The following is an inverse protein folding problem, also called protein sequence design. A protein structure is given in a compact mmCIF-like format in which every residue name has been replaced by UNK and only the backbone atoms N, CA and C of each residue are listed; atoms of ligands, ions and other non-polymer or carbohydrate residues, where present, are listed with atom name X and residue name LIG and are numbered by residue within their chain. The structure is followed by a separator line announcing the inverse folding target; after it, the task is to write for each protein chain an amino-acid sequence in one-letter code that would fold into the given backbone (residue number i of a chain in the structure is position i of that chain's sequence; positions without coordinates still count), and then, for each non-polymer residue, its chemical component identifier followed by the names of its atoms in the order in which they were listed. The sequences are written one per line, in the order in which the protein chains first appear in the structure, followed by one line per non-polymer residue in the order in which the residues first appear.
data_IF_811163546311
#
_entry.id   IF_811163546311
#
_cell.length_a   1.000
_cell.length_b   1.000
_cell.length_c   1.000
_cell.angle_alpha   90.00
_cell.angle_beta   90.00
_cell.angle_gamma   90.00
#
_symmetry.space_group_name_H-M   'P 1'
#
loop_
_entity.id
_entity.type
_entity.pdbx_description
1 polymer ?
#
# COMPACT_ATOMS: atom_id res chain seq x y z
N UNK A 1 -24.75 77.89 -10.96
CA UNK A 1 -25.23 76.49 -11.24
C UNK A 1 -24.17 75.57 -12.26
N UNK A 2 -23.74 74.79 -10.88
CA UNK A 2 -22.50 73.72 -11.16
C UNK A 2 -23.13 72.18 -11.64
N UNK A 3 -22.84 72.17 -13.08
CA UNK A 3 -23.30 70.67 -14.09
C UNK A 3 -22.74 69.26 -13.13
N UNK A 4 -23.43 68.59 -13.02
CA UNK A 4 -22.67 67.55 -12.58
C UNK A 4 -22.06 66.66 -13.69
N UNK A 5 -20.78 65.60 -13.73
CA UNK A 5 -20.53 65.62 -14.56
C UNK A 5 -21.09 63.62 -14.87
N UNK A 6 -20.64 63.52 -15.69
CA UNK A 6 -21.95 61.91 -16.37
C UNK A 6 -20.96 61.00 -15.60
N UNK A 7 -21.86 59.93 -14.64
CA UNK A 7 -21.12 58.71 -14.34
C UNK A 7 -20.95 57.57 -15.45
N UNK A 8 -19.54 57.52 -15.22
CA UNK A 8 -19.44 56.26 -16.14
C UNK A 8 -20.06 54.84 -15.40
N UNK A 9 -20.60 53.91 -16.19
CA UNK A 9 -20.96 53.21 -16.15
C UNK A 9 -20.01 51.81 -15.88
N UNK A 10 -19.94 50.98 -14.75
CA UNK A 10 -18.97 50.16 -14.76
C UNK A 10 -18.78 49.13 -15.09
N UNK A 11 -18.16 48.32 -16.40
CA UNK A 11 -18.37 47.55 -16.81
C UNK A 11 -18.13 46.29 -16.18
N UNK A 12 -19.55 45.26 -15.19
CA UNK A 12 -19.12 44.45 -14.90
C UNK A 12 -18.79 43.11 -15.57
N UNK A 13 -17.17 43.13 -15.18
CA UNK A 13 -16.64 41.65 -15.98
C UNK A 13 -17.07 40.56 -15.50
N UNK A 14 -18.20 39.89 -16.07
CA UNK A 14 -19.24 38.59 -15.91
C UNK A 14 -17.68 37.32 -15.82
N UNK A 15 -17.37 37.53 -14.23
CA UNK A 15 -16.49 36.01 -14.22
C UNK A 15 -16.70 34.90 -15.62
N UNK A 16 -15.48 34.91 -16.12
CA UNK A 16 -15.35 34.18 -16.89
C UNK A 16 -15.81 33.22 -16.57
N UNK A 17 -16.75 31.87 -16.87
CA UNK A 17 -17.18 30.34 -16.05
C UNK A 17 -15.66 29.76 -16.09
N UNK A 18 -15.34 29.60 -14.92
CA UNK A 18 -14.41 28.66 -14.70
C UNK A 18 -14.11 27.27 -15.07
N UNK A 19 -13.95 27.11 -16.04
CA UNK A 19 -14.10 25.51 -16.48
C UNK A 19 -13.88 24.50 -15.77
N UNK A 20 -15.36 23.75 -15.49
CA UNK A 20 -15.29 22.62 -14.38
C UNK A 20 -14.85 21.52 -15.03
N UNK A 21 -13.54 21.09 -14.77
CA UNK A 21 -13.26 20.00 -15.13
C UNK A 21 -13.93 18.90 -14.83
N UNK A 22 -15.14 18.43 -15.17
CA UNK A 22 -15.44 17.18 -15.10
C UNK A 22 -14.78 15.99 -14.61
N UNK A 23 -14.60 15.75 -13.64
CA UNK A 23 -13.52 14.73 -13.32
C UNK A 23 -14.38 13.34 -13.12
N UNK A 24 -13.95 12.70 -14.49
CA UNK A 24 -15.06 11.31 -14.56
C UNK A 24 -14.30 10.47 -13.67
N UNK A 25 -15.10 9.71 -13.01
CA UNK A 25 -15.12 8.07 -11.97
C UNK A 25 -14.58 7.55 -12.90
N UNK A 26 -13.24 6.76 -12.27
CA UNK A 26 -12.84 5.80 -13.15
C UNK A 26 -13.87 4.47 -13.30
N UNK A 27 -13.55 3.42 -14.37
CA UNK A 27 -14.07 2.06 -14.46
C UNK A 27 -13.90 1.68 -13.19
N UNK A 28 -15.00 1.00 -12.53
CA UNK A 28 -14.42 0.08 -11.15
C UNK A 28 -13.14 -1.04 -11.87
N UNK A 29 -12.87 -1.38 -12.27
CA UNK A 29 -11.63 -2.28 -13.13
C UNK A 29 -10.90 -1.85 -12.93
N UNK A 30 -10.31 -0.44 -12.99
CA UNK A 30 -9.14 0.63 -13.09
C UNK A 30 -9.00 1.22 -11.35
N UNK A 31 -10.06 1.27 -10.55
CA UNK A 31 -10.40 1.52 -9.40
C UNK A 31 -9.87 -0.07 -8.48
N UNK A 32 -10.07 -1.24 -8.79
CA UNK A 32 -9.83 -2.43 -8.75
C UNK A 32 -8.30 -2.53 -8.52
N UNK A 33 -7.44 -2.31 -9.78
CA UNK A 33 -6.29 -2.63 -10.51
C UNK A 33 -5.68 -1.61 -9.45
N UNK A 34 -6.25 0.11 -9.14
CA UNK A 34 -4.83 0.43 -8.42
C UNK A 34 -5.17 0.11 -6.90
N UNK A 35 -6.07 -0.46 -6.32
CA UNK A 35 -6.30 -1.43 -5.41
C UNK A 35 -5.49 -2.14 -5.09
N UNK A 36 -5.09 -3.07 -5.67
CA UNK A 36 -4.52 -4.30 -6.17
C UNK A 36 -2.83 -4.29 -6.02
N UNK A 37 -2.08 -2.80 -7.14
CA UNK A 37 -1.26 -2.56 -7.14
C UNK A 37 -0.45 -1.67 -5.25
N UNK A 38 -1.43 -1.19 -4.80
CA UNK A 38 -1.18 -0.56 -3.99
C UNK A 38 -1.02 -1.75 -2.20
N UNK A 39 -1.51 -2.63 -2.83
CA UNK A 39 -1.40 -4.24 -2.19
C UNK A 39 -0.47 -4.43 -1.93
N UNK A 40 0.28 -4.91 -3.35
CA UNK A 40 1.09 -5.51 -3.52
C UNK A 40 3.14 -4.57 -3.38
N UNK A 41 2.75 -3.27 -3.40
CA UNK A 41 3.40 -2.11 -2.71
C UNK A 41 3.73 -2.08 -1.74
N UNK A 42 2.56 -2.33 -0.81
CA UNK A 42 2.47 -2.03 0.57
C UNK A 42 3.02 -3.34 1.23
N UNK A 43 2.86 -4.59 0.50
CA UNK A 43 3.47 -6.09 0.99
C UNK A 43 5.57 -5.60 0.91
N UNK A 44 5.59 -5.52 0.08
CA UNK A 44 7.15 -5.13 0.03
C UNK A 44 7.77 -4.52 1.05
N UNK A 45 6.70 -2.81 1.25
CA UNK A 45 7.52 -2.19 2.47
C UNK A 45 7.62 -2.52 3.55
N UNK A 46 6.20 -3.04 4.32
CA UNK A 46 5.68 -4.18 4.99
C UNK A 46 6.72 -5.06 6.14
N UNK A 47 7.21 -5.64 4.51
CA UNK A 47 8.31 -6.70 4.95
C UNK A 47 9.65 -5.73 4.77
N UNK A 48 10.15 -4.79 3.92
CA UNK A 48 11.70 -3.94 4.53
C UNK A 48 10.96 -3.16 6.10
N UNK A 49 10.37 -2.67 6.52
CA UNK A 49 10.33 -2.38 7.37
C UNK A 49 10.34 -3.70 8.86
N UNK A 50 9.78 -4.78 8.70
CA UNK A 50 9.72 -5.78 9.43
C UNK A 50 11.13 -6.62 9.71
N UNK A 51 11.73 -6.07 8.10
CA UNK A 51 13.36 -6.67 8.47
C UNK A 51 14.13 -6.01 8.88
N UNK A 52 13.94 -4.89 8.70
CA UNK A 52 14.91 -3.60 9.80
C UNK A 52 14.77 -3.82 10.59
N UNK A 53 13.02 -4.06 11.56
CA UNK A 53 13.31 -4.52 12.92
C UNK A 53 14.17 -5.28 13.08
N UNK A 54 14.64 -6.87 12.60
CA UNK A 54 15.35 -7.81 12.79
C UNK A 54 16.48 -6.93 12.87
N UNK A 55 17.23 -7.07 12.06
CA UNK A 55 18.47 -6.07 11.18
C UNK A 55 18.80 -5.44 12.75
N UNK A 56 17.83 -4.28 13.13
CA UNK A 56 18.33 -3.52 13.98
C UNK A 56 18.82 -4.13 15.87
N UNK A 57 17.56 -5.08 16.11
CA UNK A 57 18.11 -6.18 17.04
C UNK A 57 18.86 -6.98 16.99
N UNK A 58 19.24 -7.52 15.80
CA UNK A 58 20.56 -8.48 15.86
C UNK A 58 21.95 -7.36 16.11
N UNK A 59 21.67 -6.02 15.35
CA UNK A 59 23.00 -5.55 15.57
C UNK A 59 23.09 -4.89 17.21
N UNK A 60 21.96 -4.34 17.60
CA UNK A 60 22.15 -3.45 18.99
C UNK A 60 21.75 -4.31 19.79
N UNK A 61 20.70 -5.09 19.95
CA UNK A 61 20.29 -5.75 21.20
C UNK A 61 20.31 -7.34 21.67
N UNK A 62 21.10 -8.07 21.02
CA UNK A 62 21.66 -9.44 20.90
C UNK A 62 20.75 -10.33 20.43
N UNK A 63 19.73 -9.51 19.30
CA UNK A 63 18.35 -10.40 18.90
C UNK A 63 19.18 -11.59 18.13
N UNK A 64 18.56 -12.96 18.56
CA UNK A 64 19.07 -13.93 17.44
C UNK A 64 17.50 -13.73 16.61
N UNK A 65 17.59 -14.70 15.34
CA UNK A 65 16.53 -15.14 14.23
C UNK A 65 17.04 -15.98 13.51
N UNK A 66 16.54 -16.94 13.29
CA UNK A 66 17.23 -18.23 12.32
C UNK A 66 17.33 -17.39 11.27
N UNK A 67 18.51 -18.05 9.89
CA UNK A 67 18.73 -17.36 9.11
C UNK A 67 17.66 -17.65 7.91
N UNK A 68 16.63 -18.61 7.86
CA UNK A 68 15.86 -19.40 6.57
C UNK A 68 14.92 -18.58 6.81
N UNK A 69 14.21 -18.19 8.19
CA UNK A 69 13.24 -17.18 8.56
C UNK A 69 13.25 -15.62 8.08
N UNK A 70 14.91 -15.07 8.57
CA UNK A 70 15.24 -13.87 7.62
C UNK A 70 14.89 -13.73 6.66
N UNK A 71 15.19 -15.29 6.07
CA UNK A 71 15.36 -15.47 4.58
C UNK A 71 13.71 -15.28 3.75
N UNK A 72 12.67 -15.96 4.77
CA UNK A 72 11.52 -16.09 4.13
C UNK A 72 10.86 -14.24 4.51
N UNK A 73 11.41 -13.71 4.68
CA UNK A 73 10.92 -11.88 5.00
C UNK A 73 11.51 -11.67 3.31
N UNK A 74 12.95 -11.26 2.85
CA UNK A 74 13.50 -11.18 1.75
C UNK A 74 12.97 -11.51 0.60
N UNK A 75 12.12 -12.73 1.06
CA UNK A 75 12.04 -13.69 -0.24
C UNK A 75 10.90 -13.20 -0.51
N UNK A 76 9.63 -12.64 0.25
CA UNK A 76 8.26 -12.51 0.04
C UNK A 76 8.28 -10.94 -0.44
N UNK A 77 9.12 -10.14 0.07
CA UNK A 77 9.61 -8.98 -0.15
C UNK A 77 10.13 -9.11 -1.91
N UNK A 78 11.20 -9.58 -2.19
CA UNK A 78 11.25 -9.73 -3.77
C UNK A 78 10.19 -10.49 -4.85
N UNK A 79 9.25 -11.37 -4.29
CA UNK A 79 8.23 -11.34 -5.24
C UNK A 79 7.41 -10.59 -4.63
N UNK A 80 7.09 -9.84 -4.25
CA UNK A 80 6.27 -8.85 -4.18
C UNK A 80 7.09 -7.66 -5.49
N UNK A 81 8.02 -7.34 -5.30
CA UNK A 81 8.76 -6.18 -6.10
C UNK A 81 8.71 -6.96 -7.43
N UNK A 82 8.89 -8.25 -7.92
CA UNK A 82 8.57 -9.01 -8.57
C UNK A 82 7.32 -8.86 -9.83
N UNK A 83 6.69 -9.10 -8.58
CA UNK A 83 4.76 -9.30 -9.55
C UNK A 83 4.70 -7.73 -9.79
N UNK A 84 5.38 -6.45 -8.98
CA UNK A 84 5.19 -5.48 -9.58
C UNK A 84 5.96 -4.78 -11.06
N UNK A 85 7.05 -5.31 -10.49
CA UNK A 85 8.18 -5.27 -11.80
C UNK A 85 7.49 -5.70 -13.35
N UNK A 86 6.87 -7.33 -12.97
CA UNK A 86 6.46 -7.62 -14.20
C UNK A 86 5.61 -7.52 -15.30
N UNK A 87 4.56 -6.99 -13.84
CA UNK A 87 3.04 -6.74 -14.61
C UNK A 87 2.52 -4.95 -14.81
N UNK A 88 3.13 -4.00 -14.09
CA UNK A 88 3.11 -3.05 -13.26
C UNK A 88 4.03 -1.70 -13.59
N UNK A 89 5.32 -2.00 -14.02
CA UNK A 89 6.08 -0.96 -14.06
C UNK A 89 6.10 -0.64 -15.56
N UNK A 90 5.89 0.70 -15.65
CA UNK A 90 5.90 1.19 -17.36
C UNK A 90 6.95 1.04 -17.93
N UNK A 91 6.71 -0.44 -19.14
CA UNK A 91 7.56 -0.56 -20.32
C UNK A 91 7.88 0.51 -21.24
N UNK A 92 8.90 0.90 -21.60
CA UNK A 92 9.84 2.05 -22.43
C UNK A 92 8.82 1.86 -23.65
N UNK A 93 8.11 0.91 -24.22
CA UNK A 93 7.55 0.19 -25.66
C UNK A 93 5.91 0.49 -24.94
N UNK A 94 5.37 1.16 -23.86
CA UNK A 94 3.94 0.89 -23.55
C UNK A 94 3.61 2.27 -24.08
N UNK A 95 2.05 2.42 -24.55
CA UNK A 95 1.69 3.38 -24.96
C UNK A 95 1.20 3.72 -23.47
N UNK A 96 1.59 4.99 -23.29
CA UNK A 96 1.45 5.82 -21.85
C UNK A 96 -0.20 5.95 -22.25
N UNK A 97 -0.74 5.10 -20.87
CA UNK A 97 -2.09 5.68 -20.77
C UNK A 97 -2.46 7.11 -20.01
N UNK A 98 -3.07 7.91 -20.95
CA UNK A 98 -2.99 9.06 -20.96
C UNK A 98 -2.76 9.56 -19.32
N UNK A 99 -1.54 9.84 -19.21
CA UNK A 99 -1.18 10.81 -17.69
C UNK A 99 -1.36 11.53 -17.42
N UNK A 100 -2.98 12.25 -18.03
CA UNK A 100 -3.32 13.08 -17.11
C UNK A 100 -4.41 13.42 -16.16
N UNK A 101 -4.99 12.24 -16.39
CA UNK A 101 -6.20 11.97 -15.26
C UNK A 101 -6.08 10.79 -13.96
N UNK A 102 -4.77 10.40 -13.69
CA UNK A 102 -4.22 9.66 -12.52
C UNK A 102 -4.25 10.47 -11.14
N UNK A 103 -3.05 11.43 -11.18
CA UNK A 103 -2.72 11.97 -10.00
C UNK A 103 -3.93 13.37 -9.78
N UNK A 104 -4.72 13.67 -10.54
CA UNK A 104 -5.60 14.53 -10.10
C UNK A 104 -7.30 14.27 -10.15
N UNK A 105 -7.12 13.00 -9.92
CA UNK A 105 -8.50 12.55 -9.97
C UNK A 105 -8.78 12.12 -8.34
N UNK A 106 -9.53 13.06 -7.70
CA UNK A 106 -10.11 12.85 -6.46
C UNK A 106 -10.62 10.83 -5.85
N UNK A 107 -10.91 10.51 -6.86
CA UNK A 107 -11.27 9.09 -6.89
C UNK A 107 -10.33 8.28 -6.36
N UNK A 108 -8.99 8.04 -6.97
CA UNK A 108 -7.91 7.64 -6.86
C UNK A 108 -6.95 8.23 -5.61
N UNK A 109 -7.04 9.54 -4.99
CA UNK A 109 -6.30 10.26 -3.81
C UNK A 109 -7.05 9.83 -2.99
N UNK A 110 -8.47 9.96 -3.00
CA UNK A 110 -9.51 9.44 -1.78
C UNK A 110 -8.88 7.52 -1.50
N UNK A 111 -8.54 6.86 -2.43
CA UNK A 111 -8.50 5.54 -2.32
C UNK A 111 -6.84 5.18 -1.63
N UNK A 112 -6.78 5.97 -2.25
CA UNK A 112 -4.61 5.78 -1.94
C UNK A 112 -4.71 6.35 -0.58
N UNK A 113 -5.53 7.55 0.06
CA UNK A 113 -5.72 7.71 1.61
C UNK A 113 -5.90 6.73 2.42
N UNK A 114 -7.17 6.65 2.18
CA UNK A 114 -7.82 5.21 2.42
C UNK A 114 -6.93 4.28 2.59
N UNK A 115 -6.32 3.51 1.97
CA UNK A 115 -5.37 2.57 1.62
C UNK A 115 -4.56 2.88 2.84
N UNK A 116 -3.32 3.95 2.22
CA UNK A 116 -3.02 4.02 3.14
C UNK A 116 -2.65 4.42 4.87
N UNK A 117 -4.02 5.11 5.16
CA UNK A 117 -4.38 5.04 6.62
C UNK A 117 -4.81 3.28 7.41
N UNK A 118 -5.12 3.07 6.50
CA UNK A 118 -5.68 0.97 6.80
C UNK A 118 -4.34 0.38 7.26
N UNK A 119 -2.97 0.79 7.02
CA UNK A 119 -1.47 -0.09 6.76
C UNK A 119 -0.60 1.17 7.69
N UNK A 120 -0.84 2.38 8.05
CA UNK A 120 -0.33 3.13 8.44
C UNK A 120 0.91 2.71 9.70
N UNK A 121 0.64 2.11 10.71
CA UNK A 121 1.11 1.91 11.93
C UNK A 121 1.93 0.67 11.25
N UNK A 122 1.67 -0.26 10.29
CA UNK A 122 3.25 -1.18 9.67
C UNK A 122 4.07 -0.55 9.24
N UNK A 123 3.44 0.85 8.01
CA UNK A 123 3.88 0.74 6.89
C UNK A 123 5.11 2.64 7.48
N UNK A 124 4.89 2.78 8.58
CA UNK A 124 5.37 4.42 9.15
C UNK A 124 7.03 3.96 8.95
N UNK A 125 7.88 4.45 8.57
CA UNK A 125 9.58 4.37 9.07
C UNK A 125 9.74 4.52 10.62
N UNK A 126 9.21 5.42 11.49
CA UNK A 126 9.43 5.17 12.52
C UNK A 126 8.79 4.30 13.12
N UNK A 127 8.94 3.08 13.88
CA UNK A 127 7.97 1.84 14.44
C UNK A 127 7.24 2.62 15.62
N UNK A 128 5.94 2.28 15.25
CA UNK A 128 4.91 2.18 16.68
C UNK A 128 5.03 1.33 17.53
N UNK A 129 5.60 1.57 19.03
CA UNK A 129 5.05 1.01 20.20
C UNK A 129 4.00 0.40 20.05
N UNK A 130 3.25 -0.73 19.69
CA UNK A 130 2.08 -0.86 20.32
C UNK A 130 2.10 -1.55 21.79
N UNK A 131 0.93 -1.93 22.30
CA UNK A 131 0.39 -2.53 23.45
C UNK A 131 0.84 -4.01 23.38
N UNK A 132 0.85 -4.81 22.04
CA UNK A 132 1.34 -6.02 22.31
C UNK A 132 2.28 -6.11 22.17
N UNK A 133 3.34 -5.34 21.52
CA UNK A 133 5.01 -5.38 21.85
C UNK A 133 5.15 -5.29 23.11
N UNK A 134 4.43 -3.98 24.11
CA UNK A 134 4.72 -4.12 25.31
C UNK A 134 4.74 -5.54 25.94
N UNK A 135 3.52 -6.15 26.07
CA UNK A 135 3.23 -7.41 26.68
C UNK A 135 4.09 -8.29 26.15
N UNK A 136 4.12 -8.76 25.08
CA UNK A 136 4.93 -9.51 24.61
C UNK A 136 6.74 -9.21 24.95
N UNK A 137 7.29 -8.08 25.63
CA UNK A 137 8.45 -7.69 25.45
C UNK A 137 9.38 -7.63 23.67
N UNK A 138 8.47 -7.29 22.21
CA UNK A 138 8.41 -7.22 21.56
C UNK A 138 9.44 -5.62 20.91
N UNK A 139 10.09 -5.63 19.86
CA UNK A 139 11.05 -4.75 19.31
C UNK A 139 9.87 -3.99 18.88
N UNK A 140 9.94 -1.96 18.87
CA UNK A 140 8.24 -1.32 18.89
C UNK A 140 8.36 -1.39 17.37
N UNK A 141 7.13 -1.20 16.83
CA UNK A 141 6.45 -1.73 15.49
C UNK A 141 6.99 -3.38 15.17
N UNK A 142 7.16 -4.19 15.83
CA UNK A 142 6.97 -5.60 15.23
C UNK A 142 5.70 -6.50 15.58
N UNK A 143 4.79 -6.13 16.40
CA UNK A 143 4.01 -6.80 16.13
C UNK A 143 2.93 -5.68 15.01
N UNK A 144 2.90 -4.26 14.85
CA UNK A 144 2.14 -3.26 13.96
C UNK A 144 2.58 -4.40 12.58
N UNK A 145 3.81 -4.30 12.15
CA UNK A 145 4.59 -4.74 11.05
C UNK A 145 3.65 -6.02 10.95
N UNK A 146 3.73 -6.91 11.51
CA UNK A 146 2.79 -8.34 11.21
C UNK A 146 1.91 -8.25 10.97
N UNK A 147 1.02 -7.86 11.42
CA UNK A 147 -0.51 -7.81 11.30
C UNK A 147 -1.17 -6.98 9.97
N UNK A 148 -0.12 -6.05 9.92
CA UNK A 148 -0.40 -5.32 8.32
C UNK A 148 0.20 -5.94 7.51
N UNK A 149 1.51 -7.29 6.88
CA UNK A 149 1.49 -8.10 7.05
C UNK A 149 0.23 -8.88 6.62
N UNK A 150 -0.11 -9.66 7.79
CA UNK A 150 -0.63 -10.56 7.36
C UNK A 150 -2.79 -10.06 6.51
N UNK A 151 -2.75 -8.92 7.26
CA UNK A 151 -3.92 -8.13 6.36
C UNK A 151 -3.84 -7.91 4.97
N UNK A 152 -2.51 -7.54 4.61
CA UNK A 152 -2.23 -7.74 2.72
C UNK A 152 -2.21 -8.84 2.22
N UNK A 153 -1.75 -9.96 2.74
CA UNK A 153 -1.97 -11.30 2.55
C UNK A 153 -3.48 -11.90 2.46
N UNK A 154 -4.15 -11.45 3.14
CA UNK A 154 -5.62 -11.59 3.16
C UNK A 154 -6.68 -10.86 1.95
N UNK A 155 -5.68 -10.09 1.78
CA UNK A 155 -6.56 -9.31 0.47
C UNK A 155 -6.35 -10.18 -0.73
N UNK A 156 -5.56 -10.79 -0.30
CA UNK A 156 -5.87 -12.50 -2.64
C UNK A 156 -6.63 -12.93 -1.91
N UNK A 157 -7.49 -13.37 -1.09
CA UNK A 157 -8.56 -13.83 -0.88
C UNK A 157 -10.01 -13.24 -0.94
N UNK A 158 -9.62 -12.05 -1.19
CA UNK A 158 -11.13 -11.55 -1.50
C UNK A 158 -11.42 -11.27 -3.26
N UNK A 159 -12.64 -11.17 -3.63
CA UNK A 159 -13.27 -11.64 -4.75
C UNK A 159 -12.31 -10.29 -5.65
N UNK A 160 -12.68 -9.58 -5.02
CA UNK A 160 -11.67 -8.05 -5.86
C UNK A 160 -10.38 -8.29 -6.35
N UNK A 161 -9.82 -8.94 -5.70
CA UNK A 161 -8.31 -8.98 -5.85
C UNK A 161 -8.33 -10.57 -7.27
N UNK A 162 -9.35 -11.57 -6.40
CA UNK A 162 -9.13 -12.62 -7.71
C UNK A 162 -9.63 -12.54 -8.68
N UNK A 163 -10.41 -11.06 -8.95
CA UNK A 163 -10.83 -10.91 -10.22
C UNK A 163 -10.70 -10.25 -10.74
N UNK A 164 -9.35 -9.37 -10.42
CA UNK A 164 -8.58 -8.68 -11.13
C UNK A 164 -6.94 -9.22 -11.28
N UNK A 165 -6.45 -10.12 -10.89
CA UNK A 165 -5.56 -11.65 -11.31
C UNK A 165 -6.09 -12.04 -12.60
N UNK A 166 -7.40 -12.54 -12.28
CA UNK A 166 -7.70 -13.17 -13.63
C UNK A 166 -7.64 -12.28 -14.71
N UNK A 167 -8.44 -11.32 -14.65
CA UNK A 167 -8.18 -10.02 -15.86
C UNK A 167 -7.27 -10.20 -16.26
N UNK A 168 -6.37 -9.58 -15.37
CA UNK A 168 -4.67 -9.09 -16.11
C UNK A 168 -3.72 -10.46 -16.12
N UNK A 169 -4.55 -12.01 -15.92
CA UNK A 169 -3.75 -13.15 -16.86
C UNK A 169 -2.47 -12.84 -15.38
N UNK A 170 -2.45 -12.70 -14.47
CA UNK A 170 -1.18 -12.33 -13.34
C UNK A 170 -0.97 -14.19 -13.03
N UNK A 171 0.29 -14.71 -13.28
CA UNK A 171 0.87 -15.62 -13.16
C UNK A 171 0.58 -15.97 -11.67
N UNK A 172 -0.25 -17.17 -12.01
CA UNK A 172 -1.02 -17.67 -10.42
C UNK A 172 0.80 -17.74 -9.02
N UNK A 173 1.98 -18.38 -10.12
CA UNK A 173 3.10 -18.72 -9.37
C UNK A 173 3.63 -17.46 -8.30
N UNK A 174 3.48 -16.21 -8.73
CA UNK A 174 3.32 -14.93 -7.84
C UNK A 174 2.88 -15.16 -6.30
N UNK A 175 1.17 -15.13 -6.41
CA UNK A 175 0.61 -15.53 -6.00
C UNK A 175 0.48 -16.30 -4.62
N UNK A 176 0.53 -17.74 -5.37
CA UNK A 176 1.10 -18.56 -4.22
C UNK A 176 2.34 -18.84 -3.81
N UNK A 177 3.04 -18.08 -3.98
CA UNK A 177 4.40 -17.91 -3.68
C UNK A 177 4.36 -17.01 -2.32
N UNK A 178 3.43 -16.03 -2.42
CA UNK A 178 3.94 -14.89 -1.60
C UNK A 178 3.09 -15.23 -0.28
N UNK A 179 1.61 -15.73 -0.61
CA UNK A 179 0.80 -16.54 0.57
C UNK A 179 1.72 -17.72 0.92
N UNK A 180 2.34 -18.53 0.55
CA UNK A 180 2.60 -19.66 1.28
C UNK A 180 4.25 -19.04 1.90
N UNK A 181 4.95 -18.46 1.48
CA UNK A 181 6.18 -17.77 2.03
C UNK A 181 5.74 -16.73 3.47
N UNK A 182 4.41 -16.52 3.23
CA UNK A 182 4.12 -15.37 4.25
C UNK A 182 3.06 -16.31 5.43
N UNK A 183 2.38 -17.43 5.03
CA UNK A 183 1.94 -18.17 5.95
C UNK A 183 3.23 -19.22 6.37
N UNK A 184 4.18 -19.27 6.11
CA UNK A 184 5.24 -20.35 6.46
C UNK A 184 5.56 -19.39 7.85
N UNK A 185 5.88 -17.93 7.17
CA UNK A 185 6.80 -17.02 8.73
C UNK A 185 5.81 -16.84 9.45
N UNK A 186 4.76 -16.78 9.29
CA UNK A 186 3.46 -16.03 10.75
C UNK A 186 3.17 -17.57 11.38
N UNK A 187 3.34 -18.67 10.12
CA UNK A 187 3.57 -20.03 11.65
C UNK A 187 4.43 -20.04 12.29
N UNK A 188 5.56 -19.64 12.23
CA UNK A 188 7.24 -19.97 12.84
C UNK A 188 7.01 -18.73 14.22
N UNK A 189 6.24 -17.49 13.96
CA UNK A 189 6.50 -16.35 14.75
C UNK A 189 5.01 -16.80 15.73
N UNK A 190 4.39 -17.47 14.78
CA UNK A 190 2.96 -17.98 16.55
C UNK A 190 4.39 -19.45 17.18
N UNK A 191 4.40 -20.15 16.80
CA UNK A 191 5.24 -20.99 17.59
C UNK A 191 6.10 -20.65 18.45
N UNK A 192 6.95 -19.34 17.92
CA UNK A 192 7.87 -19.14 18.66
C UNK A 192 7.34 -18.37 20.31
N UNK A 193 6.96 -17.38 19.41
CA UNK A 193 6.88 -16.04 20.20
C UNK A 193 5.04 -15.81 21.12
N UNK A 194 4.03 -17.79 20.42
CA UNK A 194 2.41 -17.37 21.54
C UNK A 194 2.07 -16.50 21.19
N UNK A 195 2.09 -15.53 20.02
CA UNK A 195 1.14 -14.41 20.29
C UNK A 195 -0.21 -14.83 19.19
N UNK A 196 -0.86 -15.18 20.13
CA UNK A 196 -2.72 -16.02 20.03
C UNK A 196 -3.45 -14.92 18.99
N UNK A 197 -3.28 -13.62 18.77
CA UNK A 197 -3.69 -12.74 17.63
C UNK A 197 -3.62 -13.48 16.56
N UNK A 198 -2.48 -14.14 16.17
CA UNK A 198 -1.92 -14.38 14.62
C UNK A 198 -2.52 -15.87 14.50
N UNK A 199 -3.64 -16.35 15.05
CA UNK A 199 -4.15 -17.29 15.14
C UNK A 199 -5.75 -17.45 14.20
N UNK A 200 -6.22 -18.29 13.51
CA UNK A 200 -6.88 -18.13 12.01
C UNK A 200 -7.53 -16.78 11.42
#
# INVERSE_FOLDING_TARGET
MIKAKPKNKREIKINEAKEINIIRKPTDIKLEVTQFITVILNISRVCENHKRIWDNQIKYNDGVIKFDKLMLISQVKKTADNLFEDYFEPREDSERIDDDDFENNIFYTNLMNIEAQKYIEGLNEVPVLTVDDIVEKLPAGFTATLFVWKSLIKEFETAKVKKVIKTLKIDSFFIDRLIKLSTNYFKWIKEELKIEKLGA
#
